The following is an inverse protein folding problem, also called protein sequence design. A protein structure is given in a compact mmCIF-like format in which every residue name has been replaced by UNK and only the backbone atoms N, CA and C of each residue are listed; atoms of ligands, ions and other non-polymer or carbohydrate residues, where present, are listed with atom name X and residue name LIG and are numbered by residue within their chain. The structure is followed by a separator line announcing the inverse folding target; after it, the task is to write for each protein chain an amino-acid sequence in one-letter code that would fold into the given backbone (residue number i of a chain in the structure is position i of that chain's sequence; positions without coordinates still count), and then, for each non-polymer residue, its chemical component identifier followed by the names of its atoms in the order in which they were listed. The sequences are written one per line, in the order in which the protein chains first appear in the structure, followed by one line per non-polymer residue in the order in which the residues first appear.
data_IF_066774095485
#
_entry.id   IF_066774095485
#
_cell.length_a   1.000
_cell.length_b   1.000
_cell.length_c   1.000
_cell.angle_alpha   90.00
_cell.angle_beta   90.00
_cell.angle_gamma   90.00
#
_symmetry.space_group_name_H-M   'P 1'
#
loop_
_entity.id
_entity.type
_entity.pdbx_description
1 polymer ?
#
# COMPACT_ATOMS: atom_id res chain seq x y z
N UNK A 1 -4.17 -9.82 -9.87
CA UNK A 1 -5.28 -9.05 -8.97
C UNK A 1 -5.81 -9.29 -7.62
N UNK A 2 -6.53 -10.88 -8.43
CA UNK A 2 -7.28 -12.03 -7.03
C UNK A 2 -6.21 -11.82 -5.33
N UNK A 3 -5.02 -12.07 -5.96
CA UNK A 3 -3.98 -12.59 -4.71
C UNK A 3 -3.71 -11.20 -4.14
N UNK A 4 -3.77 -10.13 -4.66
CA UNK A 4 -3.53 -8.89 -3.91
C UNK A 4 -4.95 -8.16 -3.13
N UNK A 5 -5.92 -8.40 -3.70
CA UNK A 5 -7.54 -8.32 -2.97
C UNK A 5 -7.23 -8.97 -1.30
N UNK A 6 -6.92 -10.58 -2.05
CA UNK A 6 -7.04 -11.12 -1.31
C UNK A 6 -6.18 -11.21 0.33
N UNK A 7 -4.71 -10.89 -0.39
CA UNK A 7 -4.05 -10.50 1.00
C UNK A 7 -4.23 -9.13 1.58
N UNK A 8 -4.51 -7.80 0.97
CA UNK A 8 -5.33 -6.47 1.27
C UNK A 8 -6.01 -6.93 2.43
N UNK A 9 -7.43 -7.57 2.27
CA UNK A 9 -8.34 -7.89 2.77
C UNK A 9 -7.86 -9.15 3.97
N UNK A 10 -7.40 -10.26 3.70
CA UNK A 10 -6.85 -10.46 5.17
C UNK A 10 -5.94 -9.81 5.97
N UNK A 11 -5.39 -8.96 5.54
CA UNK A 11 -4.21 -7.85 6.73
C UNK A 11 -5.74 -6.63 7.28
N UNK A 12 -6.46 -6.46 6.57
CA UNK A 12 -7.73 -5.54 7.11
C UNK A 12 -8.12 -5.97 8.19
N UNK A 13 -8.66 -7.39 7.76
CA UNK A 13 -9.33 -8.07 9.02
C UNK A 13 -8.36 -8.52 10.11
N UNK A 14 -7.39 -8.99 10.29
CA UNK A 14 -6.52 -9.10 11.11
C UNK A 14 -6.17 -7.34 11.75
N UNK A 15 -5.70 -6.45 11.54
CA UNK A 15 -5.75 -5.17 11.73
C UNK A 15 -7.22 -5.04 12.59
N UNK A 16 -8.17 -5.17 12.04
CA UNK A 16 -9.50 -4.66 13.08
C UNK A 16 -9.69 -5.80 14.01
N UNK A 17 -9.24 -7.19 13.94
CA UNK A 17 -8.84 -8.18 15.24
C UNK A 17 -8.06 -7.61 16.47
N UNK A 18 -7.30 -6.18 15.76
CA UNK A 18 -6.16 -5.67 17.05
C UNK A 18 -4.90 -6.72 16.66
N UNK A 19 -4.55 -7.35 15.88
CA UNK A 19 -3.06 -8.01 15.05
C UNK A 19 -2.39 -7.05 15.25
N UNK A 20 -1.10 -7.26 15.73
CA UNK A 20 -0.45 -6.47 14.96
C UNK A 20 0.74 -6.74 13.85
N UNK A 21 0.34 -6.22 12.46
CA UNK A 21 1.06 -6.63 11.14
C UNK A 21 2.53 -5.88 10.84
N UNK A 22 3.59 -6.96 10.74
CA UNK A 22 4.73 -6.37 10.27
C UNK A 22 4.80 -7.00 8.61
N UNK A 23 4.92 -5.71 7.83
CA UNK A 23 4.99 -5.86 6.00
C UNK A 23 6.26 -5.48 5.80
N UNK A 24 7.04 -6.25 5.33
CA UNK A 24 8.56 -5.99 4.82
C UNK A 24 8.33 -6.94 3.05
N UNK A 25 9.49 -5.94 2.53
CA UNK A 25 10.32 -6.69 1.12
C UNK A 25 11.74 -6.89 1.32
N UNK A 26 12.59 -6.97 0.36
CA UNK A 26 13.68 -6.89 0.73
C UNK A 26 14.26 -5.32 0.96
N UNK A 27 13.75 -4.22 -0.08
CA UNK A 27 14.43 -2.95 0.35
C UNK A 27 12.99 -2.01 1.62
N UNK A 28 11.92 -2.79 1.88
CA UNK A 28 10.39 -2.29 2.30
C UNK A 28 10.27 -0.82 1.72
N UNK A 29 10.50 -0.89 0.13
CA UNK A 29 10.70 0.20 -0.44
C UNK A 29 9.09 -0.09 -1.43
N UNK A 30 9.46 -0.70 -2.56
CA UNK A 30 8.22 -1.32 -3.70
C UNK A 30 7.34 -2.49 -3.25
N UNK A 31 7.37 -3.49 -3.18
CA UNK A 31 6.01 -4.62 -2.95
C UNK A 31 5.96 -4.17 -1.32
N UNK A 32 6.59 -3.52 -0.93
CA UNK A 32 5.61 -3.55 0.69
C UNK A 32 5.16 -2.14 0.44
N UNK A 33 5.33 -0.97 -0.15
CA UNK A 33 4.91 0.62 -0.69
C UNK A 33 3.58 -0.11 -1.23
N UNK A 34 3.32 -0.72 -2.17
CA UNK A 34 2.31 -1.20 -3.21
C UNK A 34 1.69 -1.77 -2.01
N UNK A 35 1.50 -3.13 -1.54
CA UNK A 35 0.23 -3.48 -0.51
C UNK A 35 0.13 -2.45 0.53
N UNK A 36 0.86 -1.49 1.12
CA UNK A 36 0.45 -0.96 1.88
C UNK A 36 -0.42 0.65 1.51
N UNK A 37 -0.08 0.83 0.30
CA UNK A 37 -0.82 1.78 -0.49
C UNK A 37 -1.90 1.30 -0.59
N UNK A 38 -2.57 0.01 -1.29
CA UNK A 38 -3.47 -0.44 -1.40
C UNK A 38 -4.21 -0.36 -0.09
N UNK A 39 -3.73 -1.25 1.10
CA UNK A 39 -3.93 -1.23 2.58
C UNK A 39 -4.94 0.01 2.57
N UNK A 40 -3.86 0.93 2.97
CA UNK A 40 -4.87 2.55 3.04
C UNK A 40 -5.60 2.81 2.73
N UNK A 41 -5.96 2.77 1.09
CA UNK A 41 -6.76 3.19 0.51
C UNK A 41 -8.04 2.32 0.71
N UNK A 42 -8.07 1.02 1.07
CA UNK A 42 -9.15 -0.11 1.50
C UNK A 42 -10.04 0.55 2.65
N UNK A 43 -8.36 0.89 3.52
CA UNK A 43 -9.13 0.65 4.96
C UNK A 43 -9.65 2.47 5.02
N UNK A 44 -9.10 3.38 4.50
CA UNK A 44 -9.92 4.46 4.90
C UNK A 44 -10.35 5.17 3.60
N UNK A 45 -10.75 4.43 2.97
CA UNK A 45 -11.45 4.86 1.86
C UNK A 45 -10.87 5.78 0.77
N UNK A 46 -9.53 5.86 0.72
CA UNK A 46 -8.76 6.97 -0.06
C UNK A 46 -8.67 6.76 -1.67
N UNK A 47 -8.52 7.97 -2.56
CA UNK A 47 -7.89 7.94 -4.06
C UNK A 47 -6.98 7.33 -3.73
N UNK A 48 -6.44 6.82 -5.21
CA UNK A 48 -5.07 6.16 -5.13
C UNK A 48 -3.80 7.19 -4.83
N UNK A 49 -4.06 8.55 -5.34
CA UNK A 49 -3.04 9.39 -5.22
C UNK A 49 -2.93 9.75 -3.40
N UNK A 50 -3.87 9.36 -2.94
CA UNK A 50 -3.99 10.23 -1.61
C UNK A 50 -2.88 8.97 -0.42
N UNK A 51 -3.33 7.68 -1.27
CA UNK A 51 -2.67 6.29 -0.72
C UNK A 51 -1.14 6.40 -0.99
N UNK A 52 -0.74 6.67 -2.36
CA UNK A 52 0.34 6.54 -2.84
C UNK A 52 1.48 8.09 -1.86
N UNK A 53 0.54 9.23 -1.76
CA UNK A 53 1.38 9.98 -1.17
C UNK A 53 1.38 9.64 0.14
N UNK A 54 0.54 9.09 1.20
CA UNK A 54 0.54 8.42 2.35
C UNK A 54 1.19 7.35 2.62
N UNK A 55 2.06 6.57 1.64
CA UNK A 55 2.76 5.81 2.04
C UNK A 55 4.13 5.77 1.69
N UNK A 56 4.38 7.41 0.15
CA UNK A 56 5.79 8.03 0.58
C UNK A 56 5.93 8.93 1.78
N UNK A 57 4.67 9.36 2.58
CA UNK A 57 5.23 10.10 3.75
C UNK A 57 5.91 9.36 4.56
N UNK A 58 5.04 8.33 4.64
CA UNK A 58 5.70 7.19 5.68
C UNK A 58 6.85 6.76 5.65
N UNK A 59 7.32 6.22 4.15
CA UNK A 59 9.06 6.01 3.82
C UNK A 59 9.96 6.87 3.96
N UNK A 60 9.81 8.39 3.91
CA UNK A 60 10.35 9.47 3.87
C UNK A 60 10.90 9.92 4.79
N UNK A 61 10.33 9.24 6.07
CA UNK A 61 10.92 9.26 7.41
C UNK A 61 12.21 8.51 7.42
N UNK A 62 12.35 7.56 6.69
CA UNK A 62 13.69 7.09 6.73
C UNK A 62 14.87 8.06 6.47
N UNK A 63 16.21 7.46 7.08
CA UNK A 63 17.19 7.60 6.54
C UNK A 63 17.39 7.92 4.85
N UNK A 64 17.31 6.79 4.43
CA UNK A 64 17.21 6.27 2.94
C UNK A 64 15.81 7.14 2.05
N UNK A 65 15.49 8.50 2.48
CA UNK A 65 14.23 8.66 1.72
C UNK A 65 14.07 9.81 0.49
N UNK A 66 15.41 9.80 -0.22
CA UNK A 66 15.32 10.23 -1.66
C UNK A 66 15.41 9.34 -2.35
N UNK A 67 13.89 8.68 -2.46
CA UNK A 67 13.49 7.64 -3.36
C UNK A 67 11.99 7.17 -3.05
N UNK A 68 11.34 7.25 -4.19
CA UNK A 68 9.99 6.64 -4.60
C UNK A 68 9.75 5.60 -4.07
N UNK A 69 8.48 5.13 -3.00
CA UNK A 69 7.78 3.90 -2.85
C UNK A 69 6.07 4.44 -2.92
N UNK A 70 5.45 3.45 -3.58
CA UNK A 70 6.12 2.24 -4.30
C UNK A 70 7.00 2.76 -5.26
N UNK A 71 8.26 1.57 -5.84
CA UNK A 71 9.26 2.32 -6.33
C UNK A 71 9.49 2.40 -8.12
N UNK A 72 8.37 1.62 -8.92
CA UNK A 72 8.37 1.41 -10.22
C UNK A 72 7.12 2.25 -10.45
N UNK A 73 6.18 3.01 -11.83
CA UNK A 73 5.44 3.05 -11.90
C UNK A 73 4.14 2.15 -12.13
N UNK A 74 4.49 0.69 -12.66
CA UNK A 74 3.93 -0.37 -12.94
C UNK A 74 3.48 -0.73 -11.40
N UNK A 75 3.98 -0.98 -10.31
CA UNK A 75 3.95 -0.83 -8.95
C UNK A 75 2.28 0.22 -8.74
N UNK A 76 3.05 1.71 -9.01
CA UNK A 76 1.68 2.59 -9.15
C UNK A 76 0.51 2.70 -9.43
N UNK A 77 0.74 2.36 -10.93
CA UNK A 77 -0.56 1.43 -12.08
C UNK A 77 -1.15 0.30 -11.33
N UNK A 78 -0.71 -0.52 -10.28
CA UNK A 78 -1.50 -1.89 -9.87
C UNK A 78 -1.95 -0.81 -8.59
N UNK A 79 -1.50 -0.17 -7.93
CA UNK A 79 -2.22 0.86 -7.00
C UNK A 79 -3.44 1.35 -7.29
N UNK A 80 -3.32 1.98 -8.43
CA UNK A 80 -4.34 3.06 -9.56
C UNK A 80 -5.43 1.64 -9.50
N UNK A 81 -4.82 0.86 -10.59
CA UNK A 81 -5.80 -0.27 -10.89
C UNK A 81 -6.73 -1.05 -9.68
N UNK A 82 -6.32 -1.49 -8.20
CA UNK A 82 -6.58 -1.53 -7.33
C UNK A 82 -7.75 -0.91 -6.66
N UNK A 83 -7.37 0.27 -6.67
CA UNK A 83 -8.36 1.55 -6.36
C UNK A 83 -9.56 1.51 -7.04
N UNK A 84 -9.34 1.68 -7.98
CA UNK A 84 -10.38 1.90 -9.46
C UNK A 84 -11.37 0.43 -9.22
N UNK A 85 -10.96 -0.47 -8.66
CA UNK A 85 -11.78 -1.43 -8.61
C UNK A 85 -13.04 -1.79 -7.30
N UNK A 86 -12.25 -0.57 -6.31
CA UNK A 86 -12.75 -0.35 -4.60
C UNK A 86 -14.32 0.41 -5.35
N UNK A 87 -14.45 1.12 -6.77
CA UNK A 87 -15.18 2.48 -6.92
C UNK A 87 -14.86 3.59 -6.39
N UNK A 88 -13.47 3.64 -6.54
CA UNK A 88 -13.43 4.72 -5.68
C UNK A 88 -11.95 5.32 -6.76
#
# INVERSE_FOLDING_TARGET
MQQLSELVSDLQRRLAAGDKVYLHCWGGRGRAGTVGACLLAQMYGLSADEALERVQRAFDTRRDNERLSPETDEQRQLVRAFVAQLGR
#
